data_IF_569038682699
#
_entry.id   IF_569038682699
#
_cell.length_a   1.000
_cell.length_b   1.000
_cell.length_c   1.000
_cell.angle_alpha   90.00
_cell.angle_beta   90.00
_cell.angle_gamma   90.00
#
_symmetry.space_group_name_H-M   'P 1'
#
loop_
_entity.id
_entity.type
_entity.pdbx_description
1 polymer ?
#
# COMPACT_ATOMS: atom_id res chain seq x y z
N UNK A 1 0.73 -3.15 20.71
CA UNK A 1 0.42 -3.72 19.56
C UNK A 1 -1.14 -3.19 18.98
N UNK A 2 -1.03 -2.22 17.92
CA UNK A 2 -2.26 -2.13 17.68
C UNK A 2 -3.03 -2.45 16.58
N UNK A 3 -4.26 -3.19 16.68
CA UNK A 3 -5.00 -3.58 16.01
C UNK A 3 -6.33 -3.13 15.17
N UNK A 4 -6.40 -3.25 13.80
CA UNK A 4 -7.36 -2.17 13.45
C UNK A 4 -8.19 -3.18 12.89
N UNK A 5 -9.53 -2.61 13.64
CA UNK A 5 -10.86 -3.67 13.27
C UNK A 5 -12.00 -2.71 12.62
N UNK A 6 -11.51 -1.52 11.99
CA UNK A 6 -12.35 -0.88 11.01
C UNK A 6 -11.67 -0.37 9.85
N UNK A 7 -11.92 0.08 8.84
CA UNK A 7 -11.50 0.39 8.07
C UNK A 7 -10.78 2.55 8.80
N UNK A 8 -11.33 2.52 8.78
CA UNK A 8 -11.46 4.19 9.68
C UNK A 8 -9.72 4.01 10.41
N UNK A 9 -9.84 3.12 11.25
CA UNK A 9 -8.62 2.65 12.29
C UNK A 9 -7.47 2.80 11.20
N UNK A 10 -7.63 1.52 9.99
CA UNK A 10 -6.50 1.28 9.50
C UNK A 10 -5.84 2.63 8.73
N UNK A 11 -7.00 3.76 7.99
CA UNK A 11 -6.03 4.81 6.98
C UNK A 11 -5.84 5.73 8.20
N UNK A 12 -6.62 5.97 9.35
CA UNK A 12 -5.81 6.96 10.45
C UNK A 12 -4.06 6.63 9.98
N UNK A 13 -4.15 6.01 10.55
CA UNK A 13 -2.01 5.67 9.95
C UNK A 13 -1.87 5.81 8.87
N UNK A 14 -2.40 6.56 8.28
CA UNK A 14 -1.84 6.95 6.67
C UNK A 14 -2.27 8.43 6.47
N UNK A 15 -3.34 8.50 7.00
CA UNK A 15 -4.05 10.15 6.99
C UNK A 15 -3.06 11.32 7.42
N UNK A 16 -2.29 11.41 8.70
CA UNK A 16 -1.69 12.03 9.68
C UNK A 16 -0.28 12.27 8.88
N UNK A 17 0.33 10.74 7.59
CA UNK A 17 1.54 11.66 7.43
C UNK A 17 1.40 11.81 5.77
N UNK A 18 0.01 11.83 5.44
CA UNK A 18 -0.78 12.84 4.31
C UNK A 18 -0.28 13.94 4.81
N UNK A 19 -1.64 14.64 5.72
CA UNK A 19 -1.18 15.96 6.14
C UNK A 19 -0.15 16.54 6.57
N UNK A 20 0.79 15.81 7.33
CA UNK A 20 1.78 16.62 7.39
C UNK A 20 3.17 16.79 6.14
N UNK A 21 2.44 16.02 5.25
CA UNK A 21 3.31 16.56 3.81
C UNK A 21 3.03 17.51 3.09
N UNK A 22 2.28 18.41 3.07
CA UNK A 22 1.72 19.55 2.13
C UNK A 22 1.31 19.01 0.81
N UNK A 23 1.13 17.69 0.30
CA UNK A 23 0.96 16.57 -0.86
C UNK A 23 -0.85 17.26 -1.10
N UNK A 24 -1.85 17.81 -0.38
CA UNK A 24 -2.92 17.15 -0.35
C UNK A 24 -3.78 17.51 -1.49
N UNK A 25 -3.57 18.29 -2.43
CA UNK A 25 -4.02 18.83 -3.71
C UNK A 25 -3.33 18.12 -4.59
N UNK A 26 -2.32 17.49 -5.09
CA UNK A 26 -1.42 16.98 -5.87
C UNK A 26 -1.99 16.08 -6.81
N UNK A 27 -1.04 15.29 -7.72
CA UNK A 27 -1.01 13.67 -8.50
C UNK A 27 -1.23 13.06 -7.39
N UNK A 28 -0.25 12.90 -6.47
CA UNK A 28 -0.22 11.57 -5.43
C UNK A 28 -1.64 11.75 -4.38
N UNK A 29 -2.33 12.85 -4.14
CA UNK A 29 -3.73 12.80 -3.44
C UNK A 29 -4.51 11.91 -4.13
N UNK A 30 -4.65 12.02 -5.58
CA UNK A 30 -5.69 11.36 -6.35
C UNK A 30 -5.11 9.87 -6.63
N UNK A 31 -3.85 9.77 -6.70
CA UNK A 31 -3.58 8.44 -7.01
C UNK A 31 -3.68 7.63 -5.76
N UNK A 32 -3.94 8.32 -4.40
CA UNK A 32 -4.49 7.72 -3.56
C UNK A 32 -5.59 7.62 -3.03
N UNK A 33 -6.57 8.13 -3.76
CA UNK A 33 -7.72 8.60 -3.77
C UNK A 33 -8.77 7.08 -4.24
N UNK A 34 -7.87 7.23 -5.73
CA UNK A 34 -7.74 6.05 -6.56
C UNK A 34 -7.96 4.43 -5.91
N UNK A 35 -6.08 4.29 -5.35
CA UNK A 35 -6.27 2.88 -3.92
C UNK A 35 -7.17 3.00 -3.32
N UNK A 36 -7.59 3.77 -2.44
CA UNK A 36 -8.22 3.51 -1.56
C UNK A 36 -10.25 3.09 -2.16
N UNK A 37 -10.32 3.40 -3.57
CA UNK A 37 -11.38 3.36 -4.07
C UNK A 37 -11.50 1.91 -4.50
N UNK A 38 -10.33 1.60 -5.07
CA UNK A 38 -9.66 -0.04 -5.62
C UNK A 38 -10.47 -0.92 -4.48
N UNK A 39 -9.39 -0.32 -3.05
CA UNK A 39 -9.50 -1.46 -1.70
C UNK A 39 -11.40 -1.33 -1.57
N UNK A 40 -12.00 -0.77 -1.90
CA UNK A 40 -13.62 -0.77 -0.79
C UNK A 40 -14.38 -1.53 -2.11
N UNK A 41 -13.79 -1.75 -3.39
CA UNK A 41 -14.23 -2.28 -4.37
C UNK A 41 -13.89 -3.51 -3.70
N UNK A 42 -12.55 -3.81 -4.14
CA UNK A 42 -12.50 -5.05 -3.53
C UNK A 42 -12.74 -5.50 -2.64
N UNK A 43 -12.90 -5.15 -1.22
CA UNK A 43 -13.26 -5.59 0.07
C UNK A 43 -14.74 -6.00 0.30
N UNK A 44 -15.45 -5.30 -0.48
CA UNK A 44 -16.95 -5.86 -1.38
C UNK A 44 -17.20 -6.61 -2.14
N UNK A 45 -16.27 -7.35 -2.46
CA UNK A 45 -16.29 -8.68 -3.58
C UNK A 45 -15.90 -9.60 -2.80
N UNK A 46 -15.23 -9.28 -1.34
CA UNK A 46 -14.83 -10.51 -1.04
C UNK A 46 -15.92 -11.85 -0.35
N UNK A 47 -15.65 -13.02 -0.36
CA UNK A 47 -16.37 -13.90 -0.73
C UNK A 47 -15.36 -15.35 -0.21
N UNK A 48 -15.55 -16.52 0.38
CA UNK A 48 -14.85 -17.63 0.08
C UNK A 48 -14.27 -18.06 -0.86
N UNK A 49 -15.52 -17.56 -2.12
CA UNK A 49 -14.72 -18.18 -3.75
C UNK A 49 -13.72 -16.92 -4.32
N UNK A 50 -13.98 -15.94 -3.76
CA UNK A 50 -13.13 -14.42 -4.35
C UNK A 50 -11.97 -14.41 -3.54
N UNK A 51 -12.01 -14.99 -1.87
CA UNK A 51 -10.76 -14.38 -0.98
C UNK A 51 -9.38 -14.85 -1.94
N UNK A 52 -9.16 -15.52 -2.22
CA UNK A 52 -7.80 -15.95 -2.79
C UNK A 52 -7.29 -15.09 -4.13
N UNK A 53 -8.27 -14.65 -4.92
CA UNK A 53 -7.97 -14.10 -5.85
C UNK A 53 -8.06 -12.73 -5.67
N UNK A 54 -8.82 -11.82 -4.72
CA UNK A 54 -8.68 -10.64 -4.43
C UNK A 54 -7.80 -9.89 -3.24
N UNK A 55 -7.64 -11.07 -2.21
CA UNK A 55 -6.29 -11.07 -0.88
C UNK A 55 -5.14 -10.06 -1.58
N UNK A 56 -4.12 -10.71 -2.67
CA UNK A 56 -3.46 -10.29 -2.99
C UNK A 56 -3.28 -8.73 -3.83
N UNK A 57 -4.48 -8.30 -4.33
CA UNK A 57 -4.65 -6.93 -5.02
C UNK A 57 -4.96 -6.22 -3.61
N UNK A 58 -5.69 -6.69 -2.13
CA UNK A 58 -5.64 -6.04 -1.14
C UNK A 58 -4.17 -5.82 -0.40
N UNK A 59 -3.26 -6.21 -0.64
CA UNK A 59 -2.02 -6.68 0.04
C UNK A 59 -0.98 -5.71 -0.60
N UNK A 60 -0.97 -5.80 -2.30
CA UNK A 60 -0.81 -4.65 -3.10
C UNK A 60 -1.14 -3.19 -2.74
N UNK A 61 -2.15 -3.04 -2.84
CA UNK A 61 -2.46 -1.71 -1.83
C UNK A 61 -1.94 -1.37 -0.76
N UNK A 62 -1.84 -2.58 0.19
CA UNK A 62 -1.22 -2.00 1.06
C UNK A 62 0.07 -1.65 1.18
N UNK A 63 0.71 -2.77 0.45
CA UNK A 63 2.20 -2.49 -0.05
C UNK A 63 2.40 -1.04 -0.45
N UNK A 64 1.88 -0.73 -1.11
CA UNK A 64 1.42 0.85 -2.37
C UNK A 64 1.48 1.64 -0.97
N UNK A 65 0.47 2.02 0.00
CA UNK A 65 0.06 2.99 1.11
C UNK A 65 1.04 3.07 1.68
N UNK A 66 1.92 1.97 2.54
CA UNK A 66 3.37 1.99 2.69
C UNK A 66 4.31 2.66 2.92
N UNK A 67 4.64 2.35 0.98
CA UNK A 67 5.78 2.70 0.47
C UNK A 67 5.69 4.09 0.24
N UNK A 68 3.80 4.65 -0.28
CA UNK A 68 4.31 6.25 -0.71
C UNK A 68 4.14 6.82 1.23
N UNK A 69 3.99 6.36 2.15
CA UNK A 69 3.89 7.14 2.57
C UNK A 69 5.92 7.37 3.44
N UNK A 70 6.41 6.31 3.28
CA UNK A 70 7.76 6.40 2.85
C UNK A 70 8.23 7.48 2.40
N UNK A 71 8.11 7.39 1.09
CA UNK A 71 8.89 8.33 0.02
C UNK A 71 8.20 9.55 0.18
N UNK A 72 7.06 9.98 0.98
CA UNK A 72 7.15 10.89 0.81
C UNK A 72 7.64 12.08 1.90
N UNK A 73 8.37 11.53 2.70
CA UNK A 73 9.40 11.88 3.41
C UNK A 73 10.38 12.97 2.92
N UNK A 74 10.83 12.57 1.60
CA UNK A 74 12.03 12.85 1.19
C UNK A 74 11.48 13.92 -0.03
N UNK A 75 11.59 15.29 0.34
CA UNK A 75 10.77 16.32 -0.64
C UNK A 75 11.75 16.91 -1.92
N UNK A 76 12.58 16.09 -1.93
CA UNK A 76 13.48 16.05 -3.02
C UNK A 76 12.34 15.42 -4.28
N UNK A 77 11.56 14.31 -4.37
CA UNK A 77 10.79 13.95 -5.28
C UNK A 77 9.55 14.33 -5.31
N UNK A 78 9.17 14.42 -6.64
CA UNK A 78 7.97 15.53 -7.44
C UNK A 78 6.89 13.93 -7.19
N UNK A 79 5.35 14.52 -6.78
CA UNK A 79 4.06 12.94 -6.73
C UNK A 79 4.76 12.12 -8.25
N UNK A 80 4.72 12.49 -9.22
CA UNK A 80 4.95 11.86 -10.34
C UNK A 80 6.10 10.73 -10.19
N UNK A 81 6.75 11.19 -9.87
CA UNK A 81 8.51 10.26 -9.27
C UNK A 81 7.95 9.23 -8.03
N UNK A 82 7.65 9.84 -6.80
CA UNK A 82 6.73 9.03 -5.97
C UNK A 82 5.95 8.06 -6.42
N UNK A 83 5.19 7.83 -7.62
CA UNK A 83 3.96 7.11 -7.56
C UNK A 83 4.94 6.12 -8.77
N UNK A 84 5.78 6.71 -9.10
CA UNK A 84 6.80 5.61 -10.32
C UNK A 84 7.35 4.77 -9.67
N UNK A 85 8.33 5.29 -8.50
CA UNK A 85 8.73 4.52 -7.24
C UNK A 85 7.97 3.27 -6.50
N UNK A 86 7.13 3.68 -6.53
CA UNK A 86 5.74 2.85 -5.63
C UNK A 86 5.51 2.12 -6.48
N UNK A 87 4.98 2.33 -7.87
CA UNK A 87 4.25 1.56 -9.06
C UNK A 87 5.49 0.24 -9.44
N UNK A 88 6.58 0.38 -9.47
CA UNK A 88 7.33 -0.31 -9.78
C UNK A 88 8.39 -1.65 -8.65
N UNK A 89 8.38 -0.85 -7.35
CA UNK A 89 8.80 -1.85 -6.14
C UNK A 89 8.04 -1.92 -5.35
N UNK A 90 6.55 -1.71 -5.25
CA UNK A 90 5.56 -2.04 -4.34
C UNK A 90 5.52 -3.73 -3.99
N UNK A 91 5.51 -4.62 -4.90
CA UNK A 91 5.61 -6.01 -5.03
C UNK A 91 6.76 -6.37 -4.12
N UNK A 92 7.83 -6.11 -3.98
CA UNK A 92 8.86 -6.35 -3.00
C UNK A 92 8.93 -6.03 -1.83
N UNK A 93 8.88 -4.58 -1.69
CA UNK A 93 8.70 -3.78 -0.72
C UNK A 93 8.15 -4.48 0.81
N UNK A 94 7.05 -5.24 0.90
CA UNK A 94 7.13 -5.82 1.64
C UNK A 94 7.89 -7.34 2.33
N UNK A 95 8.40 -7.38 1.37
CA UNK A 95 9.77 -8.72 1.40
C UNK A 95 10.69 -7.96 2.00
N UNK A 96 11.15 -6.63 1.20
CA UNK A 96 12.76 -5.80 2.15
C UNK A 96 12.26 -5.98 3.43
N UNK A 97 11.34 -5.29 3.96
CA UNK A 97 10.67 -4.57 5.04
C UNK A 97 10.65 -5.97 6.33
N UNK A 98 10.93 -7.44 5.42
CA UNK A 98 11.26 -8.38 6.33
C UNK A 98 12.35 -8.95 6.29
N UNK A 99 13.49 -8.28 5.85
CA UNK A 99 14.70 -8.82 5.70
C UNK A 99 15.17 -9.31 4.31
N UNK A 100 14.26 -9.61 3.26
CA UNK A 100 14.19 -10.37 2.25
C UNK A 100 15.07 -9.47 0.95
N UNK A 101 16.14 -9.96 0.32
CA UNK A 101 16.49 -9.83 -0.77
C UNK A 101 16.11 -10.18 -2.04
N UNK A 102 17.02 -9.62 -3.28
CA UNK A 102 16.00 -9.87 -4.44
C UNK A 102 16.25 -11.45 -4.94
N UNK A 103 17.12 -12.27 -4.18
CA UNK A 103 17.01 -13.82 -5.17
C UNK A 103 16.29 -14.52 -3.92
N UNK A 104 16.01 -14.06 -2.78
CA UNK A 104 15.33 -15.17 -1.58
C UNK A 104 14.21 -15.26 -1.89
N UNK A 105 14.08 -16.86 -1.53
CA UNK A 105 12.83 -17.67 -1.97
C UNK A 105 11.85 -16.69 -1.06
N UNK A 106 11.00 -16.27 -0.89
CA UNK A 106 10.58 -15.80 0.80
C UNK A 106 9.40 -17.27 1.03
N UNK A 107 9.41 -17.31 2.42
CA UNK A 107 8.29 -18.07 2.81
C UNK A 107 6.92 -18.43 2.15
N UNK A 108 6.36 -19.70 1.98
CA UNK A 108 4.95 -19.86 2.00
C UNK A 108 3.92 -19.25 2.65
N UNK A 109 3.74 -17.90 2.64
CA UNK A 109 2.86 -17.29 3.77
C UNK A 109 1.88 -15.78 2.59
N UNK A 110 0.85 -15.67 3.06
CA UNK A 110 -0.08 -14.92 2.40
C UNK A 110 0.48 -13.55 2.27
N UNK A 111 0.81 -13.19 3.22
CA UNK A 111 2.05 -11.79 3.23
C UNK A 111 2.50 -11.34 1.94
N UNK A 112 3.27 -12.54 1.74
CA UNK A 112 4.17 -12.51 0.45
C UNK A 112 3.45 -12.10 -0.87
N UNK A 113 2.44 -13.21 -1.18
CA UNK A 113 1.21 -13.18 -1.98
C UNK A 113 0.87 -11.82 -2.58
N UNK A 114 1.52 -10.68 -3.01
CA UNK A 114 1.16 -9.70 -3.42
C UNK A 114 0.83 -9.80 -5.07
N UNK A 115 -0.14 -9.13 -5.54
CA UNK A 115 -0.58 -8.77 -7.10
C UNK A 115 -0.28 -7.50 -7.09
#
# INVERSE_FOLDING_TARGET
MTVFTSKIEYLDGFQKKFTDSNRENGALASYLEKQLTLLDQLIAGISPETFWAITPDILGIDAKLVLVTEMMRFDDFSDDEIIRIVEKDYRFYLKELCGYNLGMETKHSLVFNVR
#
